data_IF_398035794008
#
_entry.id   IF_398035794008
#
_cell.length_a   1.000
_cell.length_b   1.000
_cell.length_c   1.000
_cell.angle_alpha   90.00
_cell.angle_beta   90.00
_cell.angle_gamma   90.00
#
_symmetry.space_group_name_H-M   'P 1'
#
loop_
_entity.id
_entity.type
_entity.pdbx_description
1 polymer ?
#
# COMPACT_ATOMS: atom_id res chain seq x y z
N UNK A 1 13.91 5.36 10.85
CA UNK A 1 13.85 3.89 10.52
C UNK A 1 11.83 4.48 9.96
N UNK A 2 11.86 3.97 8.25
CA UNK A 2 10.44 4.10 8.03
C UNK A 2 9.36 2.71 8.16
N UNK A 3 8.40 3.55 8.62
CA UNK A 3 7.43 2.15 9.19
C UNK A 3 6.95 1.22 8.23
N UNK A 4 7.05 -0.18 7.91
CA UNK A 4 6.84 -0.97 7.09
C UNK A 4 5.33 -0.74 6.37
N UNK A 5 5.06 -0.89 5.34
CA UNK A 5 4.12 -1.04 4.67
C UNK A 5 3.56 -1.63 3.70
N UNK A 6 2.62 -1.90 2.90
CA UNK A 6 2.38 -2.52 1.69
C UNK A 6 1.93 -1.38 1.03
N UNK A 7 2.26 -1.28 -0.71
CA UNK A 7 1.80 -0.25 -1.36
C UNK A 7 1.60 -0.81 -2.76
N UNK A 8 0.21 -0.24 -3.53
CA UNK A 8 -0.54 -0.99 -4.35
C UNK A 8 -0.37 0.35 -5.13
N UNK A 9 0.55 0.21 -6.52
CA UNK A 9 0.36 1.39 -7.69
C UNK A 9 -0.86 1.20 -8.20
N UNK A 10 -1.86 2.06 -8.33
CA UNK A 10 -2.67 2.02 -9.09
C UNK A 10 -2.39 2.14 -10.82
N UNK A 11 -2.54 1.48 -11.87
CA UNK A 11 -2.56 2.13 -13.25
C UNK A 11 -3.44 2.70 -13.83
N UNK A 12 -4.05 3.63 -13.56
CA UNK A 12 -5.18 4.30 -13.64
C UNK A 12 -4.87 5.19 -14.96
N UNK A 13 -5.58 5.57 -16.05
CA UNK A 13 -5.31 6.58 -17.12
C UNK A 13 -4.79 7.94 -17.00
N UNK A 14 -5.03 8.15 -15.46
CA UNK A 14 -5.12 9.76 -14.91
C UNK A 14 -3.87 10.09 -14.38
N UNK A 15 -3.27 8.41 -13.42
CA UNK A 15 -1.60 9.04 -13.12
C UNK A 15 -1.38 7.79 -12.02
N UNK A 16 -0.14 8.27 -11.27
CA UNK A 16 0.38 6.90 -10.84
C UNK A 16 0.09 7.16 -9.37
N UNK A 17 -1.29 6.92 -8.73
CA UNK A 17 -1.36 7.18 -7.51
C UNK A 17 -0.71 5.98 -6.57
N UNK A 18 -0.35 6.22 -5.66
CA UNK A 18 0.34 4.87 -5.05
C UNK A 18 -0.69 4.66 -3.47
N UNK A 19 -1.50 3.71 -3.27
CA UNK A 19 -1.80 3.62 -2.20
C UNK A 19 -1.68 2.56 -1.32
N UNK A 20 -1.43 2.91 0.11
CA UNK A 20 -0.44 1.66 0.81
C UNK A 20 -1.54 1.97 2.59
N UNK A 21 -1.03 0.71 2.80
CA UNK A 21 -1.49 0.39 4.33
C UNK A 21 -0.29 0.39 5.24
N UNK A 22 -0.20 0.81 6.30
CA UNK A 22 0.70 0.27 7.37
C UNK A 22 0.59 -0.26 7.85
N UNK A 23 1.34 -1.97 7.98
CA UNK A 23 1.82 -2.85 8.25
C UNK A 23 2.39 -3.54 9.73
N UNK A 24 2.56 -4.80 10.48
CA UNK A 24 2.90 -4.69 12.15
C UNK A 24 4.72 -5.40 11.11
N UNK A 25 4.31 -6.28 10.19
CA UNK A 25 5.80 -6.46 9.53
C UNK A 25 5.61 -7.47 8.56
N UNK A 26 5.94 -7.95 7.49
CA UNK A 26 6.55 -8.68 6.30
C UNK A 26 5.54 -9.87 6.54
N UNK A 27 5.67 -10.81 7.92
CA UNK A 27 5.73 -11.94 8.79
C UNK A 27 4.20 -12.27 8.65
N UNK A 28 3.64 -11.05 9.19
CA UNK A 28 1.70 -11.07 9.65
C UNK A 28 1.26 -10.66 8.54
N UNK A 29 1.89 -10.09 7.53
CA UNK A 29 0.68 -9.82 5.74
C UNK A 29 1.08 -11.34 5.50
N UNK A 30 2.06 -11.96 5.62
CA UNK A 30 2.29 -13.22 4.68
C UNK A 30 1.51 -14.44 5.42
N UNK A 31 1.25 -14.34 7.22
CA UNK A 31 0.56 -15.62 7.57
C UNK A 31 -0.81 -14.92 7.39
N UNK A 32 -1.28 -13.98 7.05
CA UNK A 32 -2.65 -12.93 6.71
C UNK A 32 -2.88 -13.44 5.15
N UNK A 33 -1.99 -13.35 4.70
CA UNK A 33 -2.59 -14.19 3.12
C UNK A 33 -2.81 -15.33 3.11
N UNK A 34 -1.96 -16.12 3.69
CA UNK A 34 -2.28 -17.58 3.73
C UNK A 34 -3.59 -17.97 5.12
N UNK A 35 -3.61 -16.79 5.76
CA UNK A 35 -4.74 -17.91 7.07
C UNK A 35 -5.33 -16.59 7.41
N UNK A 36 -7.15 -16.43 6.73
CA UNK A 36 -7.82 -15.31 6.63
C UNK A 36 -8.24 -15.11 7.91
N UNK A 37 -8.20 -16.01 8.74
CA UNK A 37 -8.83 -15.61 10.48
C UNK A 37 -8.57 -15.17 11.15
N UNK A 38 -6.88 -14.89 10.39
CA UNK A 38 -6.66 -13.61 11.32
C UNK A 38 -7.00 -12.43 10.92
N UNK A 39 -7.12 -11.86 11.81
CA UNK A 39 -7.72 -9.81 12.16
C UNK A 39 -7.03 -9.24 11.67
N UNK A 40 -7.75 -8.41 10.63
CA UNK A 40 -6.90 -7.27 9.90
C UNK A 40 -6.09 -6.20 10.84
N UNK A 41 -6.68 -6.27 11.96
CA UNK A 41 -6.38 -5.06 13.52
C UNK A 41 -4.71 -5.68 13.54
N UNK A 42 -4.61 -6.98 13.88
CA UNK A 42 -3.39 -7.78 14.09
C UNK A 42 -2.05 -7.21 12.96
N UNK A 43 -2.89 -7.29 12.04
CA UNK A 43 -1.94 -7.25 10.88
C UNK A 43 -1.13 -5.52 10.08
N UNK A 44 -2.58 -4.43 10.66
CA UNK A 44 -2.19 -3.38 10.51
C UNK A 44 -2.05 -2.67 11.79
N UNK A 45 -1.41 -1.66 11.46
CA UNK A 45 -0.79 -0.82 12.27
C UNK A 45 -2.20 0.23 12.75
N UNK A 46 -2.50 0.85 11.42
CA UNK A 46 -3.79 1.30 11.35
C UNK A 46 -4.77 0.94 10.42
N UNK A 47 -6.29 1.00 10.95
CA UNK A 47 -7.51 0.78 10.19
C UNK A 47 -7.58 1.90 9.01
N UNK A 48 -6.64 2.49 8.18
CA UNK A 48 -7.37 3.69 7.12
C UNK A 48 -6.14 3.35 5.92
N UNK A 49 -6.35 3.40 5.03
CA UNK A 49 -6.08 3.51 3.75
C UNK A 49 -5.57 4.94 2.88
N UNK A 50 -4.28 5.18 2.72
CA UNK A 50 -3.48 6.14 2.56
C UNK A 50 -2.93 6.28 1.01
N UNK A 51 -2.85 7.28 0.13
CA UNK A 51 -2.84 7.48 -1.36
C UNK A 51 -1.69 8.68 -1.06
N UNK A 52 -0.61 8.37 -1.50
CA UNK A 52 0.19 9.39 -2.29
C UNK A 52 -0.43 9.89 -3.75
N UNK A 53 -0.36 10.47 -4.01
CA UNK A 53 -0.75 11.05 -5.54
C UNK A 53 0.60 11.75 -6.16
N UNK A 54 0.65 11.29 -7.18
CA UNK A 54 2.07 11.46 -7.74
C UNK A 54 3.24 11.11 -6.94
N UNK A 55 4.27 11.00 -7.49
CA UNK A 55 5.45 10.69 -6.89
C UNK A 55 6.54 11.33 -6.35
N UNK A 56 5.42 11.93 -5.23
CA UNK A 56 6.22 12.87 -4.44
C UNK A 56 6.29 11.64 -3.09
N UNK A 57 7.32 11.66 -2.41
CA UNK A 57 7.48 11.39 -0.93
C UNK A 57 7.17 12.36 -0.17
N UNK A 58 5.93 13.29 0.23
CA UNK A 58 5.70 14.31 1.18
C UNK A 58 4.20 14.23 2.01
N UNK A 59 3.11 14.40 1.20
CA UNK A 59 1.89 14.34 2.20
C UNK A 59 1.09 13.02 1.46
N UNK A 60 1.32 12.17 2.38
CA UNK A 60 0.08 10.62 2.30
C UNK A 60 -1.62 11.50 2.62
N UNK A 61 -2.24 11.55 1.60
CA UNK A 61 -3.49 11.80 2.33
C UNK A 61 -4.65 10.47 2.17
N UNK A 62 -6.02 10.35 2.55
CA UNK A 62 -6.84 9.70 3.02
C UNK A 62 -7.58 9.98 1.91
N UNK A 63 -7.63 8.45 0.72
CA UNK A 63 -8.36 8.57 -0.41
C UNK A 63 -10.18 8.75 -0.04
N UNK A 64 -10.65 9.39 -1.35
CA UNK A 64 -12.11 9.56 -1.23
C UNK A 64 -12.78 8.49 -1.21
N UNK A 65 -14.21 8.03 -1.10
CA UNK A 65 -14.74 6.55 -1.28
C UNK A 65 -14.95 6.43 -2.84
N UNK A 66 -14.82 7.45 -3.49
CA UNK A 66 -14.82 7.62 -4.72
C UNK A 66 -13.44 7.30 -5.74
N UNK A 67 -12.68 7.53 -4.70
CA UNK A 67 -11.20 6.79 -5.41
C UNK A 67 -11.24 5.13 -4.79
N UNK A 68 -11.61 5.17 -3.87
CA UNK A 68 -11.85 3.27 -3.48
C UNK A 68 -12.44 2.95 -4.43
N UNK A 69 -13.76 3.15 -4.50
CA UNK A 69 -14.60 2.67 -5.77
C UNK A 69 -14.19 2.62 -7.01
N UNK A 70 -12.98 3.65 -7.97
CA UNK A 70 -12.73 3.37 -9.19
C UNK A 70 -11.62 2.52 -8.77
N UNK A 71 -10.62 2.55 -8.05
CA UNK A 71 -9.40 1.80 -7.52
C UNK A 71 -9.89 0.13 -7.21
N UNK A 72 -10.60 0.25 -6.42
CA UNK A 72 -10.94 -1.33 -5.72
C UNK A 72 -12.31 -2.03 -6.10
N UNK A 73 -13.24 -1.15 -6.60
CA UNK A 73 -14.34 -1.56 -6.87
C UNK A 73 -15.16 -1.58 -5.77
N UNK A 74 -14.91 -1.10 -4.74
CA UNK A 74 -15.81 -0.88 -3.39
C UNK A 74 -15.12 0.67 -2.36
N UNK A 75 -16.60 1.19 -2.18
CA UNK A 75 -15.78 1.88 -1.03
C UNK A 75 -15.97 1.76 0.36
N UNK A 76 -15.51 0.38 0.53
CA UNK A 76 -15.06 0.36 1.98
C UNK A 76 -13.58 -0.28 1.95
N UNK A 77 -13.27 0.99 2.93
CA UNK A 77 -11.67 1.02 3.62
C UNK A 77 -11.41 -0.35 3.46
N UNK A 78 -12.40 -1.28 4.47
CA UNK A 78 -11.44 -2.63 5.08
C UNK A 78 -11.24 -3.57 3.48
N UNK A 79 -12.17 -3.53 2.35
CA UNK A 79 -11.95 -4.39 1.19
C UNK A 79 -10.84 -3.93 0.32
N UNK A 80 -10.63 -2.14 0.34
CA UNK A 80 -9.99 -1.94 -0.34
C UNK A 80 -8.15 -2.30 0.43
N UNK A 81 -7.78 -2.34 1.87
CA UNK A 81 -7.14 -2.74 2.47
C UNK A 81 -6.83 -3.96 2.11
N UNK A 82 -7.44 -5.12 2.37
CA UNK A 82 -7.86 -6.18 2.07
C UNK A 82 -6.93 -6.43 0.64
N UNK A 83 -7.49 -5.88 -0.57
CA UNK A 83 -7.25 -5.85 -1.63
C UNK A 83 -5.71 -5.51 -1.71
N UNK A 84 -5.20 -4.08 -0.97
CA UNK A 84 -3.69 -3.93 -1.13
C UNK A 84 -2.87 -4.71 -0.18
N UNK A 85 -3.30 -5.55 0.91
CA UNK A 85 -2.51 -6.87 1.54
C UNK A 85 -2.38 -7.74 0.56
N UNK A 86 -3.34 -7.91 -0.24
CA UNK A 86 -3.17 -9.27 -1.21
C UNK A 86 -2.30 -9.05 -3.04
N UNK A 87 -2.50 -7.80 -3.16
CA UNK A 87 -2.19 -7.39 -4.15
C UNK A 87 -0.53 -6.33 -4.63
N UNK A 88 -1.05 -5.93 -3.26
CA UNK A 88 0.26 -4.60 -3.12
C UNK A 88 1.63 -5.76 -2.60
N UNK A 89 2.63 -4.86 -2.70
CA UNK A 89 4.07 -4.89 -2.74
C UNK A 89 4.51 -4.69 -1.04
N UNK A 90 5.17 -5.38 -0.37
CA UNK A 90 5.79 -4.66 0.90
C UNK A 90 6.97 -3.93 0.29
N UNK A 91 6.49 -2.53 1.21
CA UNK A 91 7.63 -1.59 1.24
C UNK A 91 8.07 -1.23 2.76
N UNK A 92 8.91 -1.23 3.29
CA UNK A 92 9.92 -1.05 4.09
C UNK A 92 10.64 -2.10 5.13
N UNK A 93 12.14 -1.46 5.33
CA UNK A 93 12.72 -2.53 5.78
C UNK A 93 14.03 -2.11 4.39
N UNK A 94 14.94 -1.81 4.33
CA UNK A 94 16.28 -1.25 3.43
C UNK A 94 16.02 -2.09 2.43
N UNK A 95 15.41 -1.91 1.00
CA UNK A 95 16.46 -2.04 -0.07
C UNK A 95 16.27 -1.18 -1.05
N UNK A 96 17.53 -0.16 -0.64
CA UNK A 96 17.26 1.00 -1.91
C UNK A 96 17.52 0.27 -3.00
N UNK A 97 16.69 -0.02 -3.81
CA UNK A 97 16.77 -0.14 -5.21
C UNK A 97 16.93 1.68 -5.92
N UNK A 98 18.11 1.99 -5.39
CA UNK A 98 18.95 2.87 -5.80
C UNK A 98 19.18 2.38 -7.79
N UNK A 99 17.80 2.58 -8.04
CA UNK A 99 17.65 2.88 -9.70
C UNK A 99 19.33 3.67 -10.22
N UNK A 100 20.10 2.97 -9.85
CA UNK A 100 21.46 3.32 -10.34
C UNK A 100 21.57 3.19 -12.08
N UNK A 101 20.61 3.74 -12.31
CA UNK A 101 20.51 3.65 -14.20
C UNK A 101 20.59 4.96 -14.63
N UNK A 102 21.59 5.66 -14.55
CA UNK A 102 22.18 6.88 -15.14
C UNK A 102 23.49 7.53 -14.88
N UNK A 103 24.54 6.74 -14.90
CA UNK A 103 25.91 7.21 -15.14
C UNK A 103 26.33 6.20 -15.81
N UNK A 104 26.73 6.56 -17.23
CA UNK A 104 27.43 5.81 -17.98
C UNK A 104 27.12 6.98 -19.59
N UNK A 105 27.92 7.94 -19.62
CA UNK A 105 29.22 8.30 -20.46
C UNK A 105 29.19 9.79 -20.41
#
# INVERSE_FOLDING_TARGET
MSAPRVAFQSHEKTGKDNYFVFVESSDAVNKWRKDKSVALVDVVMKHSVFVHRGDVKGEASTPTKADLETVFGSSNETAAIEFILTNGKFEGGHESKHASGFYSR
#
